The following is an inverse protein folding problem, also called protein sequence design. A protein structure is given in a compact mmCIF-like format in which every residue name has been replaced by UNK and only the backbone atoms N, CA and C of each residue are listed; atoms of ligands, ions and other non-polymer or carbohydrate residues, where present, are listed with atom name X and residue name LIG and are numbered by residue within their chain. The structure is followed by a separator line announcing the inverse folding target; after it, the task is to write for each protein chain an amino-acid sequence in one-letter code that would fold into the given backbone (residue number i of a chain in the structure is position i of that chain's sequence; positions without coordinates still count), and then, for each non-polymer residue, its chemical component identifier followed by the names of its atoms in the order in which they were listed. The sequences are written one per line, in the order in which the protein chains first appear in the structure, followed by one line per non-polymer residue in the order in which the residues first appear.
data_IF_108723942343
#
_entry.id   IF_108723942343
#
_cell.length_a   1.000
_cell.length_b   1.000
_cell.length_c   1.000
_cell.angle_alpha   90.00
_cell.angle_beta   90.00
_cell.angle_gamma   90.00
#
_symmetry.space_group_name_H-M   'P 1'
#
loop_
_entity.id
_entity.type
_entity.pdbx_description
1 polymer ?
#
# COMPACT_ATOMS: atom_id res chain seq x y z
N UNK A 1 25.62 33.63 -8.55
CA UNK A 1 25.50 33.43 -10.05
C UNK A 1 25.13 31.37 -10.28
N UNK A 2 24.16 31.26 -10.52
CA UNK A 2 24.47 29.83 -11.18
C UNK A 2 24.17 28.54 -10.39
N UNK A 3 22.55 28.64 -10.53
CA UNK A 3 21.96 27.20 -10.24
C UNK A 3 21.89 26.55 -11.88
N UNK A 4 20.86 25.56 -12.23
CA UNK A 4 21.43 24.03 -12.03
C UNK A 4 22.15 23.11 -13.45
N UNK A 5 21.99 21.84 -13.01
CA UNK A 5 22.03 20.75 -13.70
C UNK A 5 21.24 19.83 -13.17
N UNK A 6 20.24 19.20 -14.19
CA UNK A 6 18.91 18.48 -13.75
C UNK A 6 19.37 17.54 -14.84
N UNK A 7 19.27 16.16 -14.42
CA UNK A 7 19.08 14.91 -15.00
C UNK A 7 19.87 13.97 -15.95
N UNK A 8 19.89 13.14 -15.75
CA UNK A 8 19.00 11.71 -16.00
C UNK A 8 19.60 10.68 -15.39
N UNK A 9 18.27 9.96 -14.88
CA UNK A 9 17.98 8.67 -14.11
C UNK A 9 18.38 7.32 -15.28
N UNK A 10 19.53 6.28 -16.29
CA UNK A 10 19.08 5.58 -17.07
C UNK A 10 18.29 4.86 -16.46
N UNK A 11 16.90 4.78 -16.81
CA UNK A 11 16.11 3.34 -16.76
C UNK A 11 17.14 1.49 -17.33
N UNK A 12 17.80 0.95 -16.83
CA UNK A 12 18.19 -0.15 -16.57
C UNK A 12 17.40 -0.78 -16.80
N UNK A 13 16.48 -1.55 -17.94
CA UNK A 13 15.52 -2.09 -17.98
C UNK A 13 16.21 -3.79 -17.64
N UNK A 14 15.72 -4.18 -16.32
CA UNK A 14 16.59 -6.00 -16.44
C UNK A 14 15.50 -6.80 -16.99
N UNK A 15 16.00 -7.12 -18.67
CA UNK A 15 15.00 -8.09 -19.28
C UNK A 15 15.91 -9.68 -18.46
N UNK A 16 14.80 -9.85 -17.57
CA UNK A 16 14.73 -11.15 -16.61
C UNK A 16 14.34 -12.23 -18.07
N UNK A 17 15.09 -12.63 -18.72
CA UNK A 17 14.36 -13.66 -19.84
C UNK A 17 14.21 -14.68 -18.84
N UNK A 18 13.21 -15.31 -18.86
CA UNK A 18 12.66 -16.54 -18.53
C UNK A 18 13.36 -17.60 -19.06
N UNK A 19 13.87 -18.21 -18.96
CA UNK A 19 15.10 -19.11 -19.69
C UNK A 19 13.73 -20.88 -18.96
N UNK A 20 12.75 -21.01 -19.58
CA UNK A 20 11.70 -22.05 -19.95
C UNK A 20 12.70 -23.88 -20.14
N UNK A 21 13.85 -24.08 -19.55
CA UNK A 21 14.60 -25.58 -20.06
C UNK A 21 13.27 -26.31 -20.16
N UNK A 22 12.96 -26.84 -21.26
CA UNK A 22 12.22 -27.84 -21.70
C UNK A 22 13.32 -28.81 -21.81
N UNK A 23 13.01 -30.14 -21.51
CA UNK A 23 14.10 -31.20 -21.25
C UNK A 23 14.32 -32.07 -22.47
N UNK A 24 15.40 -31.61 -23.32
CA UNK A 24 15.87 -32.88 -25.06
C UNK A 24 15.80 -33.82 -24.25
N UNK A 25 15.31 -34.53 -25.04
CA UNK A 25 15.72 -36.61 -24.89
C UNK A 25 17.15 -37.01 -25.21
N UNK A 26 18.46 -37.34 -24.49
CA UNK A 26 19.50 -36.98 -24.91
C UNK A 26 19.74 -38.33 -26.07
N UNK A 27 21.18 -37.87 -27.08
CA UNK A 27 20.72 -38.40 -27.81
C UNK A 27 22.64 -38.37 -28.06
N UNK A 28 23.47 -38.89 -27.74
CA UNK A 28 24.95 -39.51 -27.84
C UNK A 28 25.54 -38.01 -27.53
N UNK A 29 26.85 -38.14 -27.25
CA UNK A 29 28.29 -38.08 -27.18
C UNK A 29 28.67 -36.19 -27.36
N UNK A 30 29.07 -35.37 -26.72
CA UNK A 30 30.15 -34.19 -26.45
C UNK A 30 30.28 -33.83 -24.72
N UNK A 31 31.46 -34.18 -24.58
CA UNK A 31 31.66 -33.11 -23.40
C UNK A 31 31.57 -31.94 -23.54
N UNK A 32 31.01 -31.66 -23.62
CA UNK A 32 30.84 -29.95 -23.92
C UNK A 32 29.46 -29.16 -22.67
N UNK A 33 29.29 -30.01 -21.73
CA UNK A 33 27.94 -29.56 -21.46
C UNK A 33 28.06 -30.29 -19.72
N UNK A 34 29.09 -30.94 -19.05
CA UNK A 34 28.91 -30.87 -18.02
C UNK A 34 28.43 -29.74 -17.29
N UNK A 35 27.62 -29.93 -16.48
CA UNK A 35 26.77 -29.03 -15.29
C UNK A 35 27.74 -29.34 -14.46
N UNK A 36 28.11 -28.51 -14.08
CA UNK A 36 28.72 -28.46 -12.71
C UNK A 36 28.31 -27.94 -11.67
N UNK A 37 27.90 -29.20 -11.34
CA UNK A 37 26.71 -29.17 -10.07
C UNK A 37 27.70 -29.44 -8.90
N UNK A 38 28.11 -28.39 -8.05
CA UNK A 38 28.65 -27.86 -7.20
C UNK A 38 27.24 -28.36 -5.77
N UNK A 39 27.80 -28.85 -4.60
CA UNK A 39 26.82 -28.81 -4.07
C UNK A 39 26.52 -27.53 -3.37
N UNK A 40 27.53 -26.55 -3.50
CA UNK A 40 27.14 -25.48 -3.41
C UNK A 40 26.85 -24.35 -3.85
N UNK A 41 26.00 -24.52 -5.32
CA UNK A 41 25.51 -23.49 -6.00
C UNK A 41 24.05 -24.09 -6.22
N UNK A 42 23.54 -25.53 -5.23
CA UNK A 42 22.09 -25.75 -5.09
C UNK A 42 20.99 -24.66 -4.77
N UNK A 43 19.91 -24.86 -4.62
CA UNK A 43 19.09 -23.53 -4.06
C UNK A 43 18.85 -23.58 -2.63
N UNK A 44 19.36 -24.61 -2.17
CA UNK A 44 19.32 -25.18 -0.51
C UNK A 44 20.61 -23.79 0.11
N UNK A 45 21.48 -23.32 -1.06
CA UNK A 45 22.57 -22.81 -0.73
C UNK A 45 22.00 -21.15 -0.31
N UNK A 46 21.27 -20.61 -1.44
CA UNK A 46 21.15 -19.24 -1.55
C UNK A 46 19.65 -19.14 -0.41
N UNK A 47 19.07 -20.04 -0.27
CA UNK A 47 18.19 -20.36 1.25
C UNK A 47 19.05 -20.08 2.51
N UNK A 48 19.97 -21.10 2.84
CA UNK A 48 21.20 -20.99 3.79
C UNK A 48 21.62 -19.30 3.96
N UNK A 49 22.09 -19.42 2.89
CA UNK A 49 22.14 -17.45 2.63
C UNK A 49 21.31 -16.52 3.14
N UNK A 50 20.51 -16.83 2.78
CA UNK A 50 19.37 -15.81 2.75
C UNK A 50 18.26 -16.04 4.19
N UNK A 51 18.53 -16.97 4.79
CA UNK A 51 18.16 -17.43 6.13
C UNK A 51 19.14 -16.61 7.23
N UNK A 52 20.58 -17.18 6.62
CA UNK A 52 21.80 -16.63 7.93
C UNK A 52 21.73 -15.09 7.92
N UNK A 53 21.51 -14.50 6.71
CA UNK A 53 21.44 -12.78 6.47
C UNK A 53 20.23 -12.27 7.16
N UNK A 54 18.93 -12.96 7.30
CA UNK A 54 17.69 -12.55 8.13
C UNK A 54 18.30 -13.17 9.15
N UNK A 55 18.54 -13.72 10.40
CA UNK A 55 18.99 -13.95 11.24
C UNK A 55 20.10 -13.18 12.09
N UNK A 56 21.06 -12.35 11.20
CA UNK A 56 21.77 -11.57 11.43
C UNK A 56 21.45 -10.34 11.41
N UNK A 57 20.37 -10.04 10.81
CA UNK A 57 19.84 -8.68 10.45
C UNK A 57 18.74 -8.72 11.61
N UNK A 58 18.12 -9.91 12.61
CA UNK A 58 17.20 -9.56 13.29
C UNK A 58 17.64 -9.14 14.79
N UNK A 59 18.91 -9.41 14.84
CA UNK A 59 19.43 -8.95 15.85
C UNK A 59 19.85 -7.07 15.79
N UNK A 60 20.13 -6.73 14.72
CA UNK A 60 20.12 -5.05 14.40
C UNK A 60 18.67 -4.37 14.09
N UNK A 61 17.91 -5.07 14.35
CA UNK A 61 16.47 -4.46 14.58
C UNK A 61 16.32 -3.53 15.67
N UNK A 62 15.99 -2.05 16.07
CA UNK A 62 15.45 -1.95 17.83
C UNK A 62 14.08 -2.77 18.17
N UNK A 63 14.98 -2.96 19.05
CA UNK A 63 13.89 -3.70 20.27
C UNK A 63 12.64 -2.47 19.88
N UNK A 64 10.96 -3.10 20.15
CA UNK A 64 9.96 -2.01 20.29
C UNK A 64 10.19 -1.63 21.47
N UNK A 65 10.69 -0.65 21.79
CA UNK A 65 10.88 -0.16 23.38
C UNK A 65 9.25 0.44 23.57
N UNK A 66 8.42 -0.07 24.28
CA UNK A 66 7.01 0.46 25.08
C UNK A 66 6.78 1.82 25.11
N UNK A 67 5.96 2.11 24.53
CA UNK A 67 5.94 3.93 24.64
C UNK A 67 6.51 4.58 23.46
N UNK A 68 6.47 4.64 22.30
CA UNK A 68 6.54 6.08 21.24
C UNK A 68 5.18 6.35 21.16
N UNK A 69 5.49 8.12 21.74
CA UNK A 69 4.44 8.93 21.63
C UNK A 69 3.77 9.08 19.89
N UNK A 70 2.90 8.22 19.60
CA UNK A 70 2.06 8.54 18.77
C UNK A 70 1.66 9.74 18.76
N UNK A 71 1.63 10.47 17.46
CA UNK A 71 1.47 11.68 16.82
C UNK A 71 -0.40 12.21 17.31
N UNK A 72 -0.97 11.21 17.92
CA UNK A 72 -2.14 11.24 18.61
C UNK A 72 -2.41 11.30 20.06
N UNK A 73 -1.70 11.08 20.56
CA UNK A 73 -1.08 12.10 21.98
C UNK A 73 -1.21 12.98 22.71
N UNK A 74 -1.05 14.14 21.79
CA UNK A 74 -0.79 15.13 21.52
C UNK A 74 0.52 16.20 21.72
N UNK A 75 0.86 17.07 21.48
CA UNK A 75 1.66 18.41 21.34
C UNK A 75 2.67 18.24 22.43
N UNK A 76 2.65 17.65 23.41
CA UNK A 76 3.36 17.89 24.98
C UNK A 76 3.85 16.80 24.59
N UNK A 77 3.36 15.17 24.73
CA UNK A 77 3.99 14.32 24.47
C UNK A 77 5.15 13.85 23.20
N UNK A 78 4.82 14.64 22.22
CA UNK A 78 5.61 15.02 20.60
C UNK A 78 6.81 15.58 21.15
N UNK A 79 7.00 16.59 22.17
CA UNK A 79 8.07 17.70 22.59
C UNK A 79 8.88 17.26 23.52
N UNK A 80 8.07 15.90 24.44
CA UNK A 80 9.22 14.71 25.39
C UNK A 80 9.92 14.27 24.61
N UNK A 81 9.29 13.63 23.82
CA UNK A 81 10.08 12.72 23.06
C UNK A 81 11.26 13.30 21.94
N UNK A 82 11.11 14.14 21.87
CA UNK A 82 12.52 14.96 20.69
C UNK A 82 13.44 15.55 21.82
N UNK A 83 12.68 15.98 22.87
CA UNK A 83 13.82 15.96 23.92
C UNK A 83 14.61 14.93 24.49
N UNK A 84 13.82 12.99 24.78
CA UNK A 84 14.96 12.20 25.25
C UNK A 84 15.97 11.83 23.95
N UNK A 85 16.83 11.91 24.99
CA UNK A 85 18.49 11.62 24.35
C UNK A 85 18.60 10.29 24.35
N UNK A 86 17.54 9.47 25.10
CA UNK A 86 17.82 7.91 24.80
C UNK A 86 17.56 7.24 23.51
N UNK A 87 16.48 8.14 22.66
CA UNK A 87 15.71 8.01 21.38
C UNK A 87 16.97 7.69 20.43
N UNK A 88 17.03 7.17 19.35
CA UNK A 88 17.82 6.97 18.09
C UNK A 88 17.23 8.80 17.47
N UNK A 89 18.58 9.12 17.04
CA UNK A 89 18.44 10.48 16.53
C UNK A 89 17.34 11.03 15.54
N UNK A 90 17.83 10.18 14.82
CA UNK A 90 15.93 10.32 13.34
C UNK A 90 14.93 9.99 14.28
N UNK A 91 14.05 9.45 15.16
CA UNK A 91 13.15 9.48 15.81
C UNK A 91 12.84 11.01 16.15
N UNK A 92 14.12 11.69 16.95
CA UNK A 92 14.22 12.87 17.48
C UNK A 92 13.64 14.02 16.74
N UNK A 93 14.63 14.00 15.51
CA UNK A 93 14.31 14.99 14.52
C UNK A 93 13.05 14.96 14.06
N UNK A 94 12.13 13.63 13.69
CA UNK A 94 11.03 13.23 12.80
C UNK A 94 10.13 13.80 14.05
N UNK A 95 10.36 13.47 15.11
CA UNK A 95 9.18 13.83 16.53
C UNK A 95 9.26 15.42 16.74
N UNK A 96 10.31 16.11 16.82
CA UNK A 96 10.55 17.49 16.53
C UNK A 96 10.02 18.19 15.65
N UNK A 97 10.01 17.81 14.33
CA UNK A 97 9.34 18.21 13.03
C UNK A 97 7.32 18.20 13.09
N UNK A 98 7.40 17.21 13.76
CA UNK A 98 6.13 16.94 13.71
C UNK A 98 5.67 17.13 15.03
N UNK A 99 5.70 17.86 16.20
CA UNK A 99 5.52 18.75 17.28
C UNK A 99 4.95 20.13 16.81
N UNK A 100 6.01 20.31 15.86
CA UNK A 100 5.99 21.91 15.14
C UNK A 100 4.64 21.84 14.49
N UNK A 101 4.11 20.97 13.92
CA UNK A 101 3.16 21.09 12.79
C UNK A 101 2.02 20.61 13.63
N UNK A 102 1.92 19.59 14.80
CA UNK A 102 1.04 19.86 15.56
C UNK A 102 -0.23 20.60 16.30
N UNK A 103 0.70 21.66 16.14
CA UNK A 103 -0.08 23.05 16.91
C UNK A 103 -0.85 24.03 16.07
N UNK A 104 -0.06 23.72 15.05
CA UNK A 104 -1.35 24.25 13.84
C UNK A 104 -2.39 23.28 13.61
N UNK A 105 -2.40 22.12 13.52
CA UNK A 105 -3.56 21.14 13.30
C UNK A 105 -4.73 21.11 14.35
N UNK A 106 -3.73 21.42 15.49
CA UNK A 106 -4.68 21.45 16.83
C UNK A 106 -5.75 22.97 16.41
N UNK A 107 -5.46 23.86 16.10
CA UNK A 107 -6.68 25.37 15.28
C UNK A 107 -7.03 24.58 14.37
N UNK A 108 -6.62 24.16 13.29
CA UNK A 108 -7.83 23.53 12.30
C UNK A 108 -8.29 22.82 12.56
N UNK A 109 -8.52 21.60 13.64
CA UNK A 109 -9.27 20.91 14.20
C UNK A 109 -10.25 21.84 14.78
N UNK A 110 -9.64 22.79 15.56
CA UNK A 110 -10.89 23.48 16.44
C UNK A 110 -12.01 24.48 15.32
N UNK A 111 -11.38 24.63 14.20
CA UNK A 111 -11.84 25.00 13.60
C UNK A 111 -12.87 24.38 12.61
N UNK A 112 -12.68 23.10 12.59
CA UNK A 112 -12.80 22.19 11.37
C UNK A 112 -14.39 21.54 12.74
N UNK A 113 -14.04 21.45 14.01
CA UNK A 113 -15.11 20.92 15.08
C UNK A 113 -16.38 22.26 14.85
N UNK A 114 -15.53 23.47 15.21
CA UNK A 114 -16.86 24.86 14.84
C UNK A 114 -18.01 24.71 13.69
N UNK A 115 -17.16 24.69 12.32
CA UNK A 115 -17.80 24.84 11.30
C UNK A 115 -18.76 23.67 10.90
N UNK A 116 -18.56 22.20 11.67
CA UNK A 116 -19.39 20.74 11.70
C UNK A 116 -20.38 21.73 12.98
N UNK A 117 -20.05 21.75 14.10
CA UNK A 117 -21.41 22.81 14.96
C UNK A 117 -22.24 23.83 14.45
N UNK A 118 -21.52 24.49 13.40
CA UNK A 118 -22.61 25.40 13.02
C UNK A 118 -23.40 24.86 11.56
N UNK A 119 -22.76 24.19 11.05
CA UNK A 119 -23.61 23.41 9.89
C UNK A 119 -24.78 22.43 10.51
N UNK A 120 -24.32 21.34 11.92
CA UNK A 120 -25.09 20.86 12.49
C UNK A 120 -26.25 21.95 13.09
N UNK A 121 -26.22 22.95 13.79
CA UNK A 121 -27.19 23.98 13.99
C UNK A 121 -27.95 24.23 12.81
N UNK A 122 -27.18 24.77 11.81
CA UNK A 122 -28.27 24.84 10.42
C UNK A 122 -28.72 23.79 10.23
N UNK A 123 -28.35 22.88 10.12
CA UNK A 123 -28.92 21.44 9.83
C UNK A 123 -30.24 21.08 10.12
N UNK A 124 -30.60 21.40 11.80
CA UNK A 124 -31.03 21.22 12.70
C UNK A 124 -32.47 22.19 12.65
N UNK A 125 -32.09 23.28 12.35
CA UNK A 125 -32.80 24.72 11.87
C UNK A 125 -33.92 24.57 10.58
N UNK A 126 -32.55 24.45 9.76
CA UNK A 126 -33.73 24.11 8.53
C UNK A 126 -33.96 22.86 8.21
N UNK A 127 -33.90 21.44 8.65
CA UNK A 127 -34.78 20.52 7.93
C UNK A 127 -35.97 20.48 8.31
N UNK A 128 -36.71 20.46 9.82
CA UNK A 128 -37.77 20.56 10.03
C UNK A 128 -38.93 21.58 8.94
N UNK A 129 -37.87 22.81 8.30
CA UNK A 129 -38.46 23.40 7.51
C UNK A 129 -38.46 22.83 5.60
N UNK A 130 -37.50 22.13 5.29
CA UNK A 130 -37.52 22.02 4.12
C UNK A 130 -37.49 20.50 3.59
N UNK A 131 -38.54 20.58 2.67
CA UNK A 131 -38.81 19.57 1.86
C UNK A 131 -37.64 18.46 1.52
N UNK A 132 -38.05 17.34 1.30
CA UNK A 132 -37.21 16.23 1.17
C UNK A 132 -36.41 16.76 -0.13
N UNK A 133 -35.27 16.74 -0.55
CA UNK A 133 -34.87 17.05 -2.07
C UNK A 133 -34.87 16.22 -2.80
N UNK A 134 -36.38 15.83 -3.51
CA UNK A 134 -36.58 15.04 -4.83
C UNK A 134 -35.75 15.83 -5.64
N UNK A 135 -34.81 14.19 -5.97
CA UNK A 135 -33.26 14.09 -7.38
C UNK A 135 -34.82 13.96 -8.47
N UNK A 136 -34.38 14.49 -9.23
CA UNK A 136 -35.79 14.10 -10.65
C UNK A 136 -34.57 13.48 -10.91
N UNK A 137 -34.74 12.05 -11.51
CA UNK A 137 -33.67 11.50 -12.76
C UNK A 137 -33.64 11.81 -13.54
N UNK A 138 -32.50 12.48 -14.51
CA UNK A 138 -32.68 12.70 -16.09
C UNK A 138 -33.22 11.42 -16.94
N UNK A 139 -32.88 10.27 -16.57
CA UNK A 139 -33.22 8.98 -17.03
C UNK A 139 -34.36 7.89 -16.11
N UNK A 140 -35.38 8.37 -16.12
CA UNK A 140 -36.25 7.23 -15.16
C UNK A 140 -36.18 5.64 -15.67
N UNK A 141 -36.13 5.17 -16.69
CA UNK A 141 -35.97 4.43 -17.93
C UNK A 141 -34.66 3.48 -16.83
N UNK A 142 -33.66 4.03 -16.47
CA UNK A 142 -32.28 3.06 -16.35
C UNK A 142 -32.83 2.46 -14.80
N UNK A 143 -34.26 2.64 -14.36
CA UNK A 143 -34.47 1.54 -13.24
C UNK A 143 -35.27 0.44 -13.70
N UNK A 144 -35.75 0.43 -14.85
CA UNK A 144 -36.39 -0.90 -15.65
C UNK A 144 -35.18 -1.38 -16.09
N UNK A 145 -34.23 -0.66 -16.77
CA UNK A 145 -32.93 -1.36 -17.31
C UNK A 145 -32.55 -2.04 -16.52
N UNK A 146 -31.73 -1.87 -14.98
CA UNK A 146 -31.56 -2.32 -13.99
C UNK A 146 -31.87 -3.08 -13.25
N UNK A 147 -33.38 -3.04 -13.31
CA UNK A 147 -34.40 -4.33 -12.47
C UNK A 147 -33.82 -5.55 -12.97
N UNK A 148 -33.18 -6.42 -11.51
CA UNK A 148 -33.07 -7.57 -11.96
C UNK A 148 -33.84 -8.18 -12.28
N UNK A 149 -35.20 -7.75 -12.53
CA UNK A 149 -36.94 -8.98 -12.64
C UNK A 149 -37.08 -8.40 -14.41
N UNK A 150 -35.94 -7.23 -15.18
CA UNK A 150 -36.34 -6.76 -16.26
C UNK A 150 -35.57 -7.31 -17.62
N UNK A 151 -34.57 -8.34 -16.94
CA UNK A 151 -33.67 -8.71 -17.68
C UNK A 151 -34.15 -10.06 -19.04
N UNK A 152 -34.26 -9.50 -20.26
CA UNK A 152 -34.89 -10.28 -21.17
C UNK A 152 -34.30 -11.37 -21.32
N UNK A 153 -34.89 -12.69 -21.36
CA UNK A 153 -34.42 -13.98 -21.39
C UNK A 153 -33.39 -14.44 -22.59
N UNK A 154 -31.97 -14.59 -22.00
CA UNK A 154 -31.01 -14.87 -23.30
C UNK A 154 -30.57 -13.20 -23.26
N UNK A 155 -30.49 -12.38 -22.77
CA UNK A 155 -29.52 -10.96 -22.98
C UNK A 155 -27.89 -11.06 -22.29
N UNK A 156 -28.11 -12.13 -20.80
CA UNK A 156 -27.17 -12.52 -20.19
C UNK A 156 -26.78 -14.10 -20.11
N UNK A 157 -25.33 -14.35 -20.33
CA UNK A 157 -24.69 -15.51 -20.27
C UNK A 157 -24.96 -16.31 -18.86
N UNK A 158 -25.51 -17.36 -18.51
CA UNK A 158 -25.59 -17.45 -17.28
C UNK A 158 -23.85 -18.42 -16.82
N UNK A 159 -23.03 -17.96 -16.25
CA UNK A 159 -21.56 -18.15 -15.95
C UNK A 159 -21.62 -18.78 -14.57
N UNK A 160 -23.02 -19.34 -13.92
CA UNK A 160 -23.04 -20.07 -12.81
C UNK A 160 -22.07 -21.28 -12.94
N UNK A 161 -22.03 -21.84 -13.71
CA UNK A 161 -21.33 -23.37 -13.79
C UNK A 161 -20.04 -23.13 -14.82
N UNK A 162 -19.59 -22.41 -14.70
CA UNK A 162 -18.24 -22.00 -15.55
C UNK A 162 -17.24 -22.77 -14.79
N UNK A 163 -16.54 -24.07 -15.59
CA UNK A 163 -15.15 -24.61 -15.12
C UNK A 163 -13.84 -24.03 -15.74
N UNK A 164 -13.90 -23.30 -15.11
CA UNK A 164 -12.31 -22.69 -15.94
C UNK A 164 -11.36 -24.01 -15.54
N UNK A 165 -10.76 -24.22 -16.64
CA UNK A 165 -9.32 -25.51 -16.60
C UNK A 165 -8.31 -23.84 -16.31
N UNK A 166 -7.58 -24.03 -15.00
CA UNK A 166 -6.65 -23.56 -15.52
C UNK A 166 -5.33 -24.38 -15.73
N UNK A 167 -4.26 -23.83 -16.44
CA UNK A 167 -3.18 -24.58 -17.32
C UNK A 167 -2.21 -25.02 -15.83
N UNK A 168 -1.84 -26.07 -15.44
CA UNK A 168 -1.07 -26.08 -14.95
C UNK A 168 0.39 -26.08 -15.47
N UNK A 169 1.40 -25.39 -14.77
CA UNK A 169 2.48 -25.08 -15.40
C UNK A 169 3.63 -25.98 -14.16
#
# INVERSE_FOLDING_TARGET
MLRPALQTARNARTARSFQTSAPRRAANGNAKYDTNESFFSGPWVQFGILSALGVTAYNFLPSPKEVVAAPVEGTAALEAEAKNESLPWLTRFISGRIAETTKDNDRFNDKHLRLAMDSADQRLLFNEAELPKVRRLTYPSVFEQQSPNCIAVGTETDLSNLVIKSEQQ
#
